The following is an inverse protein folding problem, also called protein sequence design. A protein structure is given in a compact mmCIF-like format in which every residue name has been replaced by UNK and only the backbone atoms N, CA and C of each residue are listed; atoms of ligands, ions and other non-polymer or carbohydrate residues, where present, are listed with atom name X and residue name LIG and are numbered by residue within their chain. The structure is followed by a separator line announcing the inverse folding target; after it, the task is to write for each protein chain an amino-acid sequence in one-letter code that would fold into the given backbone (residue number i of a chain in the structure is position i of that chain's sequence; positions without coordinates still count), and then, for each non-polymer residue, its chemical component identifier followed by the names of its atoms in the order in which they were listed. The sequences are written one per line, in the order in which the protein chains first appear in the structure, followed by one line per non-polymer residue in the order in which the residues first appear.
data_IF_445492091420
#
_entry.id   IF_445492091420
#
_cell.length_a   1.000
_cell.length_b   1.000
_cell.length_c   1.000
_cell.angle_alpha   90.00
_cell.angle_beta   90.00
_cell.angle_gamma   90.00
#
_symmetry.space_group_name_H-M   'P 1'
#
loop_
_entity.id
_entity.type
_entity.pdbx_description
1 polymer ?
#
# COMPACT_ATOMS: atom_id res chain seq x y z
N UNK A 1 14.12 -12.71 5.92
CA UNK A 1 13.61 -11.88 6.29
C UNK A 1 13.78 -10.31 5.44
N UNK A 2 14.85 -10.05 5.03
CA UNK A 2 14.88 -8.60 4.31
C UNK A 2 14.63 -7.92 3.17
N UNK A 3 13.46 -9.41 2.68
CA UNK A 3 12.91 -9.32 1.64
C UNK A 3 11.44 -9.11 1.67
N UNK A 4 10.79 -8.89 2.86
CA UNK A 4 9.38 -8.69 3.05
C UNK A 4 9.17 -7.69 2.48
N UNK A 5 9.24 -6.65 1.63
CA UNK A 5 8.58 -5.65 1.86
C UNK A 5 7.80 -5.18 1.02
N UNK A 6 6.61 -4.78 1.11
CA UNK A 6 4.87 -4.37 1.00
C UNK A 6 4.98 -4.10 -0.07
N UNK A 7 6.27 -3.70 -1.30
CA UNK A 7 5.71 -3.49 -2.76
C UNK A 7 5.63 -5.12 -3.43
N UNK A 8 7.01 -5.94 -2.74
CA UNK A 8 6.71 -7.25 -3.44
C UNK A 8 5.98 -7.82 -2.99
N UNK A 9 5.48 -8.07 -1.65
CA UNK A 9 4.37 -8.48 -1.09
C UNK A 9 2.97 -8.16 -2.20
N UNK A 10 2.68 -6.97 -2.31
CA UNK A 10 1.59 -6.70 -3.72
C UNK A 10 1.63 -6.74 -4.84
N UNK A 11 3.13 -7.15 -5.18
CA UNK A 11 3.28 -7.76 -6.56
C UNK A 11 2.72 -8.92 -6.76
N UNK A 12 3.37 -9.77 -5.74
CA UNK A 12 2.96 -11.44 -5.91
C UNK A 12 1.97 -11.43 -5.80
N UNK A 13 1.06 -10.61 -5.17
CA UNK A 13 -0.15 -11.03 -4.79
C UNK A 13 -1.37 -10.92 -6.11
N UNK A 14 -0.62 -9.28 -6.62
CA UNK A 14 -1.25 -9.54 -8.19
C UNK A 14 -0.86 -10.46 -9.12
N UNK A 15 0.18 -11.06 -9.25
CA UNK A 15 0.76 -11.54 -10.20
C UNK A 15 -0.36 -13.32 -9.68
N UNK A 16 -0.27 -13.84 -8.57
CA UNK A 16 -1.18 -14.98 -8.04
C UNK A 16 -2.19 -15.09 -9.02
N UNK A 17 -2.84 -13.83 -8.67
CA UNK A 17 -4.27 -13.84 -9.44
C UNK A 17 -4.47 -13.61 -10.67
N UNK A 18 -3.65 -12.99 -11.29
CA UNK A 18 -3.61 -12.77 -12.34
C UNK A 18 -2.73 -14.48 -13.06
N UNK A 19 -2.49 -14.66 -13.02
CA UNK A 19 -1.78 -16.21 -13.27
C UNK A 19 -0.66 -16.04 -13.94
N UNK A 20 0.61 -14.67 -13.58
CA UNK A 20 1.86 -14.14 -13.89
C UNK A 20 2.39 -15.03 -13.53
N UNK A 21 3.60 -15.55 -14.43
CA UNK A 21 5.20 -16.32 -13.88
C UNK A 21 5.60 -15.52 -13.32
N UNK A 22 5.86 -14.58 -13.69
CA UNK A 22 6.83 -13.36 -12.55
C UNK A 22 6.16 -12.46 -11.98
N UNK A 23 6.44 -12.42 -10.85
CA UNK A 23 5.72 -11.59 -10.04
C UNK A 23 6.51 -10.13 -10.32
N UNK A 24 7.82 -9.69 -10.71
CA UNK A 24 8.39 -8.74 -11.38
C UNK A 24 7.24 -7.90 -12.32
N UNK A 25 6.50 -8.64 -13.36
CA UNK A 25 6.33 -7.95 -14.46
C UNK A 25 4.87 -7.32 -13.47
N UNK A 26 4.51 -7.56 -12.10
CA UNK A 26 3.22 -6.78 -11.50
C UNK A 26 3.93 -5.58 -10.87
N UNK A 27 5.21 -5.02 -11.10
CA UNK A 27 5.48 -3.94 -10.06
C UNK A 27 4.72 -3.44 -10.51
N UNK A 28 4.71 -2.39 -11.71
CA UNK A 28 4.04 -1.33 -12.05
C UNK A 28 2.55 -1.55 -11.89
N UNK A 29 1.86 -2.10 -11.65
CA UNK A 29 0.47 -2.76 -11.22
C UNK A 29 0.26 -2.41 -9.37
N UNK A 30 1.44 -3.04 -8.92
CA UNK A 30 1.72 -2.64 -7.28
C UNK A 30 1.65 -0.86 -7.37
N UNK A 31 2.56 -0.59 -7.70
CA UNK A 31 3.13 0.81 -7.60
C UNK A 31 1.37 1.64 -7.54
N UNK A 32 1.10 1.13 -9.35
CA UNK A 32 -0.47 2.11 -8.83
C UNK A 32 -1.62 1.59 -8.33
N UNK A 33 -1.13 0.52 -7.23
CA UNK A 33 -2.21 0.53 -6.37
C UNK A 33 -2.14 1.00 -5.55
N UNK A 34 -0.31 0.94 -5.13
CA UNK A 34 -0.53 2.17 -3.86
C UNK A 34 -0.43 3.80 -4.53
N UNK A 35 -0.83 4.00 -5.45
CA UNK A 35 -0.86 5.19 -5.70
C UNK A 35 -2.65 5.58 -5.41
N UNK A 36 -3.20 4.87 -5.66
CA UNK A 36 -4.39 5.05 -5.86
C UNK A 36 -4.90 5.03 -3.85
N UNK A 37 -4.23 3.68 -3.43
CA UNK A 37 -4.22 3.81 -1.87
C UNK A 37 -3.91 5.13 -0.98
N UNK A 38 -3.08 6.01 -1.90
CA UNK A 38 -2.37 7.03 -0.82
C UNK A 38 -3.80 7.85 -0.10
N UNK A 39 -4.27 8.42 -0.82
CA UNK A 39 -5.72 9.04 -0.03
C UNK A 39 -6.58 8.02 0.56
N UNK A 40 -6.70 7.96 2.04
CA UNK A 40 -7.60 7.24 3.13
C UNK A 40 -8.82 7.93 2.40
N UNK A 41 -9.83 6.78 2.50
CA UNK A 41 -11.27 7.78 2.56
C UNK A 41 -11.76 7.76 4.00
N UNK A 42 -12.69 8.84 4.35
CA UNK A 42 -13.45 9.20 5.19
C UNK A 42 -13.99 8.14 6.53
N UNK A 43 -14.78 7.26 5.33
CA UNK A 43 -15.29 5.99 6.43
C UNK A 43 -13.79 4.84 6.93
N UNK A 44 -12.85 4.86 6.05
CA UNK A 44 -11.51 4.46 6.46
C UNK A 44 -11.39 4.61 7.66
N UNK A 45 -10.61 6.21 7.66
CA UNK A 45 -10.39 7.02 8.64
C UNK A 45 -11.51 6.85 10.22
N UNK A 46 -12.83 6.73 9.50
CA UNK A 46 -13.65 6.37 10.91
C UNK A 46 -13.59 5.35 11.29
N UNK A 47 -13.44 4.03 10.95
CA UNK A 47 -13.24 2.71 11.18
C UNK A 47 -11.84 2.46 11.97
N UNK A 48 -11.21 3.74 12.01
CA UNK A 48 -9.96 3.38 12.94
C UNK A 48 -9.90 3.98 13.73
N UNK A 49 -10.85 5.29 13.96
CA UNK A 49 -10.78 6.69 15.33
C UNK A 49 -12.00 7.28 15.18
N UNK A 50 -13.18 6.00 15.33
CA UNK A 50 -14.63 6.13 14.83
C UNK A 50 -15.00 7.31 16.59
N UNK A 51 -14.36 6.88 17.63
CA UNK A 51 -15.02 7.93 18.85
C UNK A 51 -14.21 8.98 18.91
N UNK A 52 -13.23 9.79 18.01
CA UNK A 52 -12.60 10.76 18.44
C UNK A 52 -12.88 12.07 17.34
N UNK A 53 -13.06 13.08 17.92
CA UNK A 53 -13.66 14.03 16.84
C UNK A 53 -12.60 14.58 15.68
N UNK A 54 -11.62 14.17 15.60
CA UNK A 54 -11.10 14.15 14.55
C UNK A 54 -9.72 12.95 14.51
N UNK A 55 -9.23 13.23 13.07
CA UNK A 55 -8.51 11.98 13.09
C UNK A 55 -7.15 12.28 13.36
N UNK A 56 -6.53 13.43 13.59
CA UNK A 56 -5.22 14.18 14.42
C UNK A 56 -4.21 14.33 13.07
N UNK A 57 -3.02 13.20 13.39
CA UNK A 57 -1.96 12.71 12.02
C UNK A 57 -2.22 11.25 11.30
N UNK A 58 -3.50 10.90 11.55
CA UNK A 58 -3.53 9.79 10.80
C UNK A 58 -3.78 9.63 9.14
N UNK A 59 -4.31 10.57 8.71
CA UNK A 59 -4.11 11.00 7.31
C UNK A 59 -2.90 10.85 6.86
N UNK A 60 -2.23 11.70 7.93
CA UNK A 60 -0.23 12.10 7.42
C UNK A 60 0.51 10.52 7.43
N UNK A 61 0.25 10.13 8.48
CA UNK A 61 0.85 8.69 8.64
C UNK A 61 0.39 7.69 7.99
N UNK A 62 -1.08 7.21 7.15
CA UNK A 62 -1.32 6.90 5.86
C UNK A 62 -0.36 7.06 5.04
N UNK A 63 -0.70 8.35 4.67
CA UNK A 63 0.50 8.88 2.96
C UNK A 63 1.89 8.53 3.07
N UNK A 64 2.53 9.00 4.50
CA UNK A 64 3.84 8.41 4.31
C UNK A 64 4.19 7.11 4.75
N UNK A 65 3.44 6.71 5.16
CA UNK A 65 3.52 4.93 4.95
C UNK A 65 3.20 4.31 3.68
N UNK A 66 2.35 4.72 3.05
CA UNK A 66 2.11 4.09 1.49
C UNK A 66 3.08 4.98 0.66
N UNK A 67 3.70 5.98 0.44
CA UNK A 67 4.87 6.64 -0.35
C UNK A 67 6.05 6.02 0.24
N UNK A 68 6.43 5.55 1.42
CA UNK A 68 7.62 4.73 1.69
C UNK A 68 7.42 3.18 0.80
N UNK A 69 6.21 2.52 0.72
CA UNK A 69 6.07 1.46 0.55
C UNK A 69 5.70 1.47 -0.98
N UNK A 70 5.52 2.74 -1.71
CA UNK A 70 5.87 2.76 -3.21
C UNK A 70 6.79 3.28 -3.78
N UNK A 71 7.77 3.52 -2.92
CA UNK A 71 9.32 3.78 -3.54
C UNK A 71 10.29 3.16 -2.86
N UNK A 72 10.03 1.52 -2.66
CA UNK A 72 10.58 0.69 -1.88
C UNK A 72 11.93 0.52 -3.25
N UNK A 73 13.06 0.36 -2.52
CA UNK A 73 13.98 -0.53 -3.39
C UNK A 73 14.12 -1.69 -3.01
N UNK A 74 13.93 -2.08 -4.39
CA UNK A 74 14.43 -3.78 -4.66
C UNK A 74 15.75 -4.08 -4.64
N UNK A 75 16.00 -4.92 -3.82
CA UNK A 75 17.45 -5.65 -3.62
C UNK A 75 17.46 -7.20 -4.09
#
# INVERSE_FOLDING_TARGET
MGNDQMLVRVAKAIAEVQGMTHWGDALPSARAVFVAMREPTVPMLEAALADLPDWGNLPDDWRVMIDYAAGESLQ
#
